data_IF_453221453417
#
_entry.id   IF_453221453417
#
_cell.length_a   1.000
_cell.length_b   1.000
_cell.length_c   1.000
_cell.angle_alpha   90.00
_cell.angle_beta   90.00
_cell.angle_gamma   90.00
#
_symmetry.space_group_name_H-M   'P 1'
#
loop_
_entity.id
_entity.type
_entity.pdbx_description
1 polymer ?
#
# COMPACT_ATOMS: atom_id res chain seq x y z
N UNK A 1 12.16 -5.66 -1.25
CA UNK A 1 12.25 -4.21 -1.07
C UNK A 1 11.74 -4.82 0.60
N UNK A 2 10.88 -4.68 0.62
CA UNK A 2 9.90 -5.17 2.11
C UNK A 2 10.73 -5.07 2.70
N UNK A 3 11.41 -6.56 2.57
CA UNK A 3 11.90 -7.12 4.07
C UNK A 3 13.20 -5.93 4.47
N UNK A 4 14.10 -5.58 3.43
CA UNK A 4 15.38 -4.66 4.00
C UNK A 4 14.96 -3.22 4.60
N UNK A 5 13.61 -2.56 3.98
CA UNK A 5 12.98 -1.33 4.33
C UNK A 5 12.47 -1.92 5.83
N UNK A 6 11.59 -2.74 5.83
CA UNK A 6 11.16 -2.87 7.33
C UNK A 6 12.62 -3.34 8.52
N UNK A 7 13.42 -3.83 7.77
CA UNK A 7 14.93 -3.74 8.48
C UNK A 7 15.49 -2.67 8.80
N UNK A 8 15.43 -1.82 7.95
CA UNK A 8 16.07 -0.13 8.35
C UNK A 8 15.25 0.50 9.15
N UNK A 9 14.26 0.43 9.27
CA UNK A 9 12.91 1.21 10.61
C UNK A 9 12.87 0.43 11.65
N UNK A 10 12.83 -1.20 12.06
CA UNK A 10 13.59 -1.50 12.57
C UNK A 10 14.86 -1.32 13.59
N UNK A 11 15.83 -1.19 12.97
CA UNK A 11 17.13 -1.13 13.49
C UNK A 11 16.87 0.53 13.79
N UNK A 12 16.31 1.16 12.64
CA UNK A 12 16.24 2.77 12.94
C UNK A 12 15.89 3.18 14.15
N UNK A 13 14.70 2.61 14.62
CA UNK A 13 13.58 2.94 15.32
C UNK A 13 14.46 2.04 17.28
N UNK A 14 15.53 1.42 16.55
CA UNK A 14 16.31 0.80 18.29
C UNK A 14 17.37 2.04 18.33
N UNK A 15 18.02 2.01 17.33
CA UNK A 15 18.76 3.65 17.66
C UNK A 15 18.00 4.83 18.48
N UNK A 16 17.02 5.17 17.34
CA UNK A 16 16.10 6.32 17.88
C UNK A 16 15.91 6.08 19.65
N UNK A 17 15.31 4.87 19.87
CA UNK A 17 15.05 5.29 21.07
C UNK A 17 16.06 4.42 22.25
N UNK A 18 17.14 4.10 22.01
CA UNK A 18 18.35 4.43 22.67
C UNK A 18 18.83 6.20 22.28
N UNK A 19 19.02 6.82 21.56
CA UNK A 19 19.38 8.01 21.89
C UNK A 19 18.70 9.02 22.81
N UNK A 20 17.09 8.69 22.67
CA UNK A 20 16.57 9.40 23.01
C UNK A 20 16.38 8.97 24.68
N UNK A 21 16.75 7.83 25.15
CA UNK A 21 17.19 7.28 26.46
C UNK A 21 18.25 7.75 26.96
N UNK A 22 19.09 8.06 26.20
CA UNK A 22 20.70 8.49 26.41
C UNK A 22 20.39 10.13 27.23
N UNK A 23 19.35 10.82 25.94
CA UNK A 23 18.96 12.32 26.34
C UNK A 23 18.20 12.29 27.51
N UNK A 24 17.22 11.84 27.50
CA UNK A 24 16.96 11.43 28.87
C UNK A 24 17.81 11.36 30.72
N UNK A 25 18.35 10.72 30.10
CA UNK A 25 19.65 10.20 31.51
C UNK A 25 20.14 11.26 31.51
N UNK A 26 21.06 12.03 30.55
CA UNK A 26 21.79 13.13 30.54
C UNK A 26 20.87 14.49 31.13
N UNK A 27 19.74 14.39 31.09
CA UNK A 27 19.17 15.62 31.22
C UNK A 27 18.64 15.26 32.95
N UNK A 28 17.93 14.05 33.08
CA UNK A 28 18.25 13.88 34.25
C UNK A 28 19.30 14.00 35.27
N UNK A 29 20.54 13.43 34.65
CA UNK A 29 21.43 14.00 35.81
C UNK A 29 21.67 15.37 36.01
N UNK A 30 21.99 16.07 35.19
CA UNK A 30 21.74 17.71 34.63
C UNK A 30 21.10 18.74 35.43
N UNK A 31 19.92 17.71 35.60
CA UNK A 31 18.73 18.28 36.09
C UNK A 31 18.99 18.25 38.44
N UNK A 32 19.59 17.51 38.09
CA UNK A 32 19.90 17.25 39.95
C UNK A 32 21.65 18.01 40.19
N UNK A 33 22.32 17.65 39.41
CA UNK A 33 23.52 18.39 39.44
C UNK A 33 23.32 20.17 39.42
N UNK A 34 22.52 20.85 38.59
CA UNK A 34 22.32 22.24 38.51
C UNK A 34 21.32 22.46 39.78
N UNK A 35 20.74 21.90 40.81
CA UNK A 35 19.92 21.98 42.03
C UNK A 35 21.36 22.77 43.05
N UNK A 36 22.32 22.01 42.60
CA UNK A 36 23.77 22.18 43.68
C UNK A 36 24.73 22.86 43.28
N UNK A 37 24.33 23.66 41.78
CA UNK A 37 25.65 24.62 41.13
C UNK A 37 24.91 25.63 40.29
N UNK A 38 25.15 27.13 40.08
CA UNK A 38 24.38 28.14 39.32
C UNK A 38 23.95 27.76 37.78
N UNK A 39 22.81 28.70 37.30
CA UNK A 39 22.27 28.13 36.37
C UNK A 39 22.65 27.82 34.82
N UNK A 40 23.20 27.12 34.40
CA UNK A 40 23.86 26.74 32.93
C UNK A 40 22.81 25.99 32.31
N UNK A 41 22.55 26.48 31.11
CA UNK A 41 21.53 25.89 29.58
C UNK A 41 22.66 24.41 29.98
N UNK A 42 21.86 23.22 29.38
CA UNK A 42 22.79 22.25 29.23
C UNK A 42 22.61 22.38 28.03
N UNK A 43 23.82 22.32 26.98
CA UNK A 43 24.30 21.44 25.83
C UNK A 43 23.84 20.06 25.65
N UNK A 44 23.00 19.44 24.74
CA UNK A 44 23.63 18.52 24.88
C UNK A 44 24.75 17.65 24.35
N UNK A 45 25.51 16.60 24.74
CA UNK A 45 26.45 16.44 24.16
C UNK A 45 26.42 15.80 22.88
N UNK A 46 27.39 16.22 22.32
CA UNK A 46 27.12 16.05 20.47
C UNK A 46 27.35 14.95 19.63
N UNK A 47 27.55 13.36 20.52
CA UNK A 47 27.43 12.48 20.83
C UNK A 47 25.96 11.70 20.32
N UNK A 48 25.34 12.62 21.71
CA UNK A 48 23.68 12.14 21.15
C UNK A 48 22.92 13.01 19.95
N UNK A 49 23.43 13.92 19.93
CA UNK A 49 22.80 14.60 18.41
C UNK A 49 23.24 13.64 17.11
N UNK A 50 24.53 13.56 17.32
CA UNK A 50 24.78 12.47 16.33
C UNK A 50 23.72 11.29 15.61
N UNK A 51 24.22 10.28 16.45
CA UNK A 51 22.98 9.38 16.99
C UNK A 51 21.85 9.63 16.96
N UNK A 52 20.96 10.67 17.19
CA UNK A 52 19.72 10.77 16.96
C UNK A 52 19.57 11.15 15.50
N UNK A 53 20.62 12.57 14.62
CA UNK A 53 20.21 12.47 13.60
C UNK A 53 20.61 11.70 12.75
N UNK A 54 21.19 10.63 12.74
CA UNK A 54 21.74 9.16 12.21
C UNK A 54 20.54 8.42 12.03
N UNK A 55 20.00 8.45 13.52
CA UNK A 55 19.05 7.04 13.59
C UNK A 55 17.54 7.74 12.69
N UNK A 56 17.16 9.24 13.01
CA UNK A 56 16.40 9.94 11.92
C UNK A 56 16.28 9.58 10.97
N UNK A 57 17.20 9.97 10.19
CA UNK A 57 17.92 9.79 8.98
C UNK A 57 17.48 7.87 7.97
N UNK A 58 17.96 7.05 9.13
CA UNK A 58 17.68 5.38 8.34
C UNK A 58 16.61 5.52 8.84
N UNK A 59 15.40 5.65 10.00
CA UNK A 59 13.70 5.49 9.75
C UNK A 59 13.67 6.14 8.68
N UNK A 60 13.67 7.49 8.28
CA UNK A 60 13.12 8.00 7.13
C UNK A 60 13.79 7.76 5.78
N UNK A 61 14.51 7.02 5.84
CA UNK A 61 15.24 6.26 4.75
C UNK A 61 14.08 5.10 4.33
N UNK A 62 14.02 4.08 5.60
CA UNK A 62 13.01 3.01 5.75
C UNK A 62 11.68 3.33 5.49
N UNK A 63 10.82 4.40 5.63
CA UNK A 63 9.78 4.79 5.43
C UNK A 63 9.57 5.04 4.25
N UNK A 64 10.51 5.77 3.81
CA UNK A 64 10.40 6.11 2.41
C UNK A 64 10.70 4.91 1.29
N UNK A 65 11.64 4.10 1.05
CA UNK A 65 11.73 2.75 0.48
C UNK A 65 10.59 1.49 0.66
N UNK A 66 10.01 2.00 1.83
CA UNK A 66 8.42 1.42 2.50
C UNK A 66 7.67 1.91 1.41
N UNK A 67 7.33 3.07 0.89
CA UNK A 67 6.02 3.15 0.12
C UNK A 67 5.41 2.77 -1.10
N UNK A 68 4.55 2.32 -1.04
CA UNK A 68 3.82 1.88 -2.16
C UNK A 68 4.82 2.39 -3.34
N UNK A 69 4.93 1.76 -4.84
CA UNK A 69 5.23 2.66 -6.00
C UNK A 69 4.24 3.60 -6.30
N UNK A 70 4.42 4.58 -7.13
CA UNK A 70 3.89 5.47 -7.80
C UNK A 70 2.86 4.73 -8.98
N UNK A 71 1.21 4.92 -8.58
CA UNK A 71 0.42 4.75 -9.66
C UNK A 71 0.48 5.68 -10.72
N UNK A 72 0.62 5.08 -12.23
CA UNK A 72 0.75 5.50 -13.33
C UNK A 72 -0.38 6.89 -13.80
N UNK A 73 -0.20 8.02 -14.08
CA UNK A 73 -0.84 8.81 -14.43
C UNK A 73 -1.70 8.14 -15.91
N UNK A 74 -1.21 7.64 -16.65
CA UNK A 74 -1.79 7.59 -17.47
C UNK A 74 -2.93 6.63 -17.25
N UNK A 75 -4.20 6.79 -17.84
CA UNK A 75 -5.59 5.63 -17.72
C UNK A 75 -5.25 4.91 -18.43
N UNK A 76 -5.22 4.52 -19.35
CA UNK A 76 -4.95 3.63 -20.48
C UNK A 76 -4.25 2.45 -19.62
N UNK A 77 -2.83 2.96 -19.23
CA UNK A 77 -1.45 1.96 -18.10
C UNK A 77 -2.00 1.25 -17.21
N UNK A 78 -2.65 2.17 -16.50
CA UNK A 78 -3.37 1.98 -15.03
C UNK A 78 -4.70 1.55 -15.36
N UNK A 79 -5.38 1.12 -16.39
CA UNK A 79 -6.92 0.58 -16.35
C UNK A 79 -6.11 -0.76 -17.31
N UNK A 80 -4.87 -0.66 -17.72
CA UNK A 80 -4.43 -2.29 -18.18
C UNK A 80 -4.12 -2.82 -17.30
N UNK A 81 -3.24 -2.13 -16.32
CA UNK A 81 -2.43 -2.96 -15.21
C UNK A 81 -3.06 -3.37 -14.51
N UNK A 82 -4.80 -2.65 -13.88
CA UNK A 82 -5.61 -3.17 -13.42
C UNK A 82 -6.60 -4.47 -13.69
N UNK A 83 -6.74 -4.26 -14.92
CA UNK A 83 -6.95 -5.51 -15.55
C UNK A 83 -6.16 -6.68 -15.33
N UNK A 84 -4.97 -6.91 -15.14
CA UNK A 84 -4.38 -7.55 -15.60
C UNK A 84 -4.12 -8.36 -13.84
N UNK A 85 -3.96 -7.27 -12.94
CA UNK A 85 -4.40 -7.95 -11.76
C UNK A 85 -5.53 -8.28 -11.42
N UNK A 86 -6.60 -8.11 -11.79
CA UNK A 86 -8.30 -8.78 -11.73
C UNK A 86 -7.96 -9.79 -12.26
N UNK A 87 -7.84 -10.14 -13.22
CA UNK A 87 -7.57 -11.41 -14.26
C UNK A 87 -6.18 -12.78 -13.18
N UNK A 88 -5.22 -11.89 -13.06
CA UNK A 88 -4.78 -12.63 -12.02
C UNK A 88 -5.14 -13.29 -10.45
N UNK A 89 -5.71 -12.52 -9.92
CA UNK A 89 -6.53 -12.62 -8.50
C UNK A 89 -7.87 -14.01 -9.15
N UNK A 90 -8.57 -13.84 -10.17
CA UNK A 90 -9.49 -14.39 -10.52
C UNK A 90 -8.91 -15.71 -11.07
N UNK A 91 -8.06 -16.11 -11.76
CA UNK A 91 -6.77 -17.13 -12.11
C UNK A 91 -6.41 -18.22 -10.70
N UNK A 92 -5.68 -16.99 -9.37
CA UNK A 92 -5.75 -17.60 -8.48
C UNK A 92 -6.24 -18.26 -7.79
N UNK A 93 -7.93 -18.35 -7.95
CA UNK A 93 -9.01 -18.56 -7.22
C UNK A 93 -9.77 -19.95 -7.61
N UNK A 94 -8.62 -20.48 -8.76
CA UNK A 94 -9.01 -21.73 -9.51
C UNK A 94 -10.36 -21.56 -10.68
N UNK A 95 -10.55 -20.28 -10.84
CA UNK A 95 -10.86 -19.96 -12.24
C UNK A 95 -10.46 -20.29 -13.24
N UNK A 96 -10.70 -21.61 -14.15
CA UNK A 96 -10.13 -21.53 -15.30
C UNK A 96 -11.14 -20.47 -16.36
N UNK A 97 -10.12 -19.50 -17.00
CA UNK A 97 -10.69 -19.00 -17.88
C UNK A 97 -10.87 -19.56 -18.89
N UNK A 98 -12.01 -19.89 -19.68
CA UNK A 98 -11.94 -20.47 -20.66
C UNK A 98 -11.96 -19.83 -22.07
N UNK A 99 -10.65 -19.65 -22.70
CA UNK A 99 -10.46 -18.60 -23.43
C UNK A 99 -10.83 -19.53 -24.82
N UNK A 100 -11.36 -20.73 -24.76
CA UNK A 100 -12.57 -20.88 -25.95
C UNK A 100 -13.53 -20.74 -26.23
N UNK A 101 -14.19 -19.72 -25.60
CA UNK A 101 -15.44 -19.43 -24.98
C UNK A 101 -15.44 -17.89 -25.13
N UNK A 102 -14.11 -17.38 -25.37
CA UNK A 102 -13.99 -15.89 -26.19
C UNK A 102 -14.20 -15.10 -24.27
N UNK A 103 -13.88 -15.96 -23.66
CA UNK A 103 -13.57 -15.27 -21.80
C UNK A 103 -12.19 -14.41 -21.73
N UNK A 104 -12.31 -13.15 -22.03
CA UNK A 104 -10.74 -12.50 -21.93
C UNK A 104 -9.99 -12.64 -20.50
N UNK A 105 -9.24 -13.34 -20.17
CA UNK A 105 -8.49 -12.98 -18.71
C UNK A 105 -8.22 -11.28 -18.55
N UNK A 106 -9.21 -10.91 -18.31
CA UNK A 106 -9.06 -9.31 -17.63
C UNK A 106 -10.62 -9.12 -17.86
N UNK A 107 -11.53 -8.87 -16.77
CA UNK A 107 -12.77 -7.87 -17.06
C UNK A 107 -12.42 -6.41 -16.73
N UNK A 108 -13.33 -5.58 -17.88
CA UNK A 108 -13.48 -4.08 -17.10
C UNK A 108 -13.65 -3.84 -16.08
N UNK A 109 -12.70 -3.50 -14.87
CA UNK A 109 -12.54 -3.12 -13.73
C UNK A 109 -13.35 -1.99 -13.35
N UNK A 110 -14.37 -1.80 -14.36
CA UNK A 110 -14.95 -0.20 -13.94
C UNK A 110 -16.60 -1.23 -15.16
N UNK A 111 -16.62 -2.36 -15.33
CA UNK A 111 -17.97 -3.33 -15.50
C UNK A 111 -19.37 -2.93 -15.01
N UNK A 112 -19.18 -2.67 -13.30
CA UNK A 112 -20.22 -2.12 -12.58
C UNK A 112 -20.47 -0.56 -12.83
N UNK A 113 -19.69 0.25 -13.90
CA UNK A 113 -19.89 1.47 -14.25
C UNK A 113 -20.55 1.37 -15.85
N UNK A 114 -20.14 0.34 -15.93
CA UNK A 114 -20.06 0.27 -18.06
C UNK A 114 -21.08 -0.44 -18.25
N UNK A 115 -21.06 -2.06 -18.16
CA UNK A 115 -21.24 -2.95 -18.43
C UNK A 115 -22.95 -3.54 -17.88
N UNK A 116 -22.58 -3.45 -16.23
CA UNK A 116 -22.93 -4.17 -15.10
C UNK A 116 -24.15 -2.58 -14.65
N UNK A 117 -24.19 -1.38 -15.66
CA UNK A 117 -25.21 -0.58 -15.08
C UNK A 117 -26.71 -1.55 -15.01
N UNK A 118 -27.16 -1.73 -13.86
CA UNK A 118 -28.54 -2.38 -13.71
C UNK A 118 -29.72 -0.70 -14.32
N UNK A 119 -29.29 -0.04 -13.75
CA UNK A 119 -30.25 0.55 -14.37
C UNK A 119 -30.16 1.67 -16.04
N UNK A 120 -29.81 0.72 -16.41
CA UNK A 120 -29.53 0.95 -18.09
C UNK A 120 -29.70 -0.49 -19.08
N UNK A 121 -30.07 -1.57 -18.08
CA UNK A 121 -30.61 -2.92 -18.67
C UNK A 121 -31.56 -2.83 -19.73
N UNK A 122 -31.18 -3.15 -20.72
CA UNK A 122 -31.92 -3.34 -21.89
C UNK A 122 -32.81 -4.56 -21.67
N UNK A 123 -34.46 -4.07 -21.07
CA UNK A 123 -34.99 -5.72 -20.74
C UNK A 123 -36.42 -5.97 -21.97
N UNK A 124 -35.92 -5.38 -23.33
CA UNK A 124 -36.84 -5.43 -24.43
C UNK A 124 -35.74 -6.57 -25.09
N UNK A 125 -34.65 -6.35 -25.67
CA UNK A 125 -33.55 -7.22 -25.82
C UNK A 125 -33.50 -8.79 -25.15
N UNK A 126 -33.17 -8.38 -24.07
CA UNK A 126 -33.13 -9.38 -22.89
C UNK A 126 -34.45 -10.97 -22.78
N UNK A 127 -35.50 -9.95 -23.34
CA UNK A 127 -36.83 -11.10 -23.60
C UNK A 127 -36.42 -11.37 -25.27
N UNK A 128 -36.31 -10.88 -25.98
CA UNK A 128 -36.58 -11.24 -27.05
C UNK A 128 -35.57 -12.56 -26.95
N UNK A 129 -34.19 -12.39 -26.27
CA UNK A 129 -33.24 -12.95 -26.49
C UNK A 129 -33.55 -14.52 -25.94
N UNK A 130 -34.20 -14.47 -24.50
CA UNK A 130 -34.98 -15.31 -24.02
C UNK A 130 -36.14 -16.43 -25.22
N UNK A 131 -36.84 -15.40 -25.61
CA UNK A 131 -37.63 -16.11 -26.41
C UNK A 131 -37.09 -16.91 -27.35
N UNK A 132 -36.44 -16.25 -28.16
CA UNK A 132 -35.43 -17.06 -29.22
C UNK A 132 -34.93 -18.28 -28.61
N UNK A 133 -34.41 -18.25 -26.93
CA UNK A 133 -33.44 -19.61 -26.40
C UNK A 133 -34.71 -20.77 -26.23
N UNK A 134 -36.18 -20.40 -26.06
CA UNK A 134 -36.90 -20.93 -25.45
C UNK A 134 -37.79 -22.06 -27.09
N UNK A 135 -37.44 -21.41 -28.21
CA UNK A 135 -37.70 -21.62 -29.19
C UNK A 135 -36.83 -22.49 -29.65
N UNK A 136 -35.41 -22.38 -29.40
CA UNK A 136 -34.46 -23.39 -29.96
C UNK A 136 -34.47 -24.26 -29.06
N UNK A 137 -35.53 -24.80 -28.06
CA UNK A 137 -35.20 -25.83 -26.87
C UNK A 137 -34.25 -26.33 -25.69
N UNK A 138 -33.74 -24.53 -25.66
CA UNK A 138 -32.63 -24.81 -24.59
C UNK A 138 -31.65 -25.54 -24.35
N UNK A 139 -31.09 -25.57 -25.94
CA UNK A 139 -29.99 -26.35 -26.30
C UNK A 139 -28.73 -25.11 -26.37
N UNK A 140 -27.82 -24.82 -25.31
CA UNK A 140 -26.64 -24.25 -24.85
C UNK A 140 -25.45 -24.51 -25.31
#
# INVERSE_FOLDING_TARGET
>A
MAVFSNLLVAIGVVFLSHAVYSAHEHSALHSTVSHASAPSVPSLPADIVAETLLSVLIVATGIVLSSAPLKPIQWSRWAGEAEREEARRRIGKGRKVDIAQGEVPGGNPFAWLTEDRIGFWDGRGKRKDFADWVREGGRS
#
